data_IF_547793921253
#
_entry.id   IF_547793921253
#
_cell.length_a   1.000
_cell.length_b   1.000
_cell.length_c   1.000
_cell.angle_alpha   90.00
_cell.angle_beta   90.00
_cell.angle_gamma   90.00
#
_symmetry.space_group_name_H-M   'P 1'
#
loop_
_entity.id
_entity.type
_entity.pdbx_description
1 polymer ?
#
# COMPACT_ATOMS: atom_id res chain seq x y z
N UNK A 1 -0.91 -25.53 11.95
CA UNK A 1 -0.95 -24.34 12.39
C UNK A 1 -0.91 -23.74 10.83
N UNK A 2 -1.53 -23.25 9.88
CA UNK A 2 -1.30 -22.29 8.49
C UNK A 2 -0.99 -21.35 9.19
N UNK A 3 0.64 -20.85 9.03
CA UNK A 3 1.04 -19.17 9.01
C UNK A 3 0.11 -18.54 8.90
N UNK A 4 -0.54 -17.49 8.57
CA UNK A 4 -1.26 -16.59 7.81
C UNK A 4 -0.83 -15.23 8.17
N UNK A 5 0.93 -14.94 7.75
CA UNK A 5 1.53 -13.90 8.01
C UNK A 5 1.59 -13.04 6.83
N UNK A 6 1.60 -11.85 6.53
CA UNK A 6 1.70 -10.58 5.77
C UNK A 6 3.17 -10.13 6.46
N UNK A 7 4.56 -9.62 5.44
CA UNK A 7 5.67 -9.37 5.78
C UNK A 7 5.82 -8.21 4.91
N UNK A 8 6.15 -7.12 5.45
CA UNK A 8 6.14 -5.84 4.54
C UNK A 8 7.59 -5.05 4.93
N UNK A 9 8.22 -4.79 3.72
CA UNK A 9 9.30 -3.72 3.98
C UNK A 9 9.24 -2.47 3.13
N UNK A 10 9.39 -1.14 4.09
CA UNK A 10 9.02 -0.13 3.28
C UNK A 10 10.15 0.88 3.60
N UNK A 11 11.02 1.80 2.45
CA UNK A 11 11.45 2.70 2.52
C UNK A 11 10.98 3.96 2.00
N UNK A 12 11.22 5.18 3.05
CA UNK A 12 10.02 6.42 2.21
C UNK A 12 11.02 7.34 2.48
N UNK A 13 10.18 8.31 1.88
CA UNK A 13 10.77 9.99 2.26
C UNK A 13 9.57 11.14 2.36
N UNK A 14 9.75 12.01 2.28
CA UNK A 14 9.41 13.29 1.91
C UNK A 14 9.85 13.81 1.49
N UNK A 15 8.97 14.33 0.69
CA UNK A 15 10.12 15.71 -0.50
C UNK A 15 9.73 17.12 0.30
N UNK A 16 10.48 18.10 -1.00
CA UNK A 16 10.41 19.88 -0.26
C UNK A 16 8.77 20.15 -0.36
N UNK A 17 7.72 19.50 -0.51
CA UNK A 17 6.75 20.11 -0.57
C UNK A 17 5.91 19.06 0.22
N UNK A 18 6.36 18.65 0.98
CA UNK A 18 5.79 17.51 2.15
C UNK A 18 4.77 16.46 1.90
N UNK A 19 5.49 15.81 0.52
CA UNK A 19 4.42 14.93 -0.05
C UNK A 19 5.22 13.83 0.30
N UNK A 20 4.36 12.84 0.30
CA UNK A 20 4.42 11.07 0.61
C UNK A 20 5.64 10.25 -0.38
N UNK A 21 6.71 9.87 -0.65
CA UNK A 21 7.03 8.64 -1.64
C UNK A 21 7.54 7.51 -0.58
N UNK A 22 7.53 6.47 -1.14
CA UNK A 22 7.72 5.24 -0.66
C UNK A 22 7.62 3.98 -1.66
N UNK A 23 9.05 3.38 -1.56
CA UNK A 23 9.53 2.04 -1.89
C UNK A 23 8.72 1.07 -1.06
N UNK A 24 8.12 -0.14 -1.34
CA UNK A 24 7.70 -1.01 -0.82
C UNK A 24 8.12 -2.33 -1.80
N UNK A 25 8.18 -3.38 -0.76
CA UNK A 25 7.94 -4.45 -0.79
C UNK A 25 7.08 -5.67 -0.02
N UNK A 26 6.15 -6.25 -0.32
CA UNK A 26 4.90 -7.13 0.84
C UNK A 26 4.99 -8.17 -0.12
N UNK A 27 4.72 -9.39 0.83
CA UNK A 27 4.06 -10.54 0.85
C UNK A 27 3.21 -10.71 1.79
N UNK A 28 1.91 -11.23 0.84
CA UNK A 28 0.73 -11.76 1.73
C UNK A 28 0.19 -12.97 1.31
N UNK A 29 -0.66 -14.04 2.13
CA UNK A 29 -1.71 -14.75 1.78
C UNK A 29 -2.84 -14.28 1.14
N UNK A 30 -3.01 -14.70 0.12
CA UNK A 30 -4.62 -14.63 -0.90
C UNK A 30 -5.69 -15.79 -0.13
N UNK A 31 -6.51 -15.33 -0.54
CA UNK A 31 -8.04 -15.88 -0.36
C UNK A 31 -7.56 -17.64 -0.54
N UNK A 32 -6.84 -17.74 -1.50
CA UNK A 32 -6.48 -19.59 -1.51
C UNK A 32 -5.03 -20.17 -0.70
N UNK A 33 -4.60 -19.07 0.28
CA UNK A 33 -3.71 -19.75 0.93
C UNK A 33 -2.07 -19.52 0.45
N UNK A 34 -1.88 -18.58 -0.73
CA UNK A 34 -0.99 -18.94 -1.76
C UNK A 34 -0.24 -17.28 -2.04
N UNK A 35 1.11 -17.45 -1.45
CA UNK A 35 1.54 -15.98 -1.37
C UNK A 35 1.60 -15.33 -2.81
N UNK A 36 1.34 -14.06 -2.49
CA UNK A 36 1.11 -13.30 -3.56
C UNK A 36 1.91 -12.18 -3.14
N UNK A 37 3.23 -11.54 -3.60
CA UNK A 37 4.41 -10.89 -3.75
C UNK A 37 4.48 -9.83 -4.12
N UNK A 38 3.95 -8.38 -3.59
CA UNK A 38 3.66 -6.98 -4.48
C UNK A 38 4.84 -6.07 -4.31
N UNK A 39 5.88 -5.56 -5.25
CA UNK A 39 6.56 -4.91 -5.28
C UNK A 39 6.54 -3.32 -5.43
N UNK A 40 6.44 -2.35 -5.03
CA UNK A 40 6.01 -0.98 -5.77
C UNK A 40 6.77 0.15 -5.48
N UNK A 41 6.10 1.55 -6.36
CA UNK A 41 6.38 2.88 -6.17
C UNK A 41 5.04 3.70 -5.31
N UNK A 42 4.73 3.88 -3.87
CA UNK A 42 4.18 4.57 -4.20
C UNK A 42 4.41 6.04 -4.17
N UNK A 43 3.38 7.57 -4.10
CA UNK A 43 3.10 8.31 -3.88
C UNK A 43 2.25 9.51 -3.72
N UNK A 44 1.85 10.04 -2.74
CA UNK A 44 0.72 10.51 -2.23
C UNK A 44 0.86 12.10 -2.00
N UNK A 45 0.07 12.87 -2.48
CA UNK A 45 -0.43 14.43 -1.84
C UNK A 45 -0.36 14.32 -0.19
N UNK A 46 0.33 15.58 0.08
CA UNK A 46 -0.04 15.33 1.77
C UNK A 46 -0.23 16.60 2.16
N UNK A 47 -1.49 16.60 3.45
CA UNK A 47 -2.23 17.62 3.73
C UNK A 47 -2.45 17.30 4.94
N UNK A 48 -1.38 18.57 6.01
CA UNK A 48 -1.36 18.74 7.49
C UNK A 48 -2.32 19.88 7.70
N UNK A 49 -3.70 19.31 8.39
CA UNK A 49 -4.67 20.51 8.53
C UNK A 49 -4.73 20.98 9.98
N UNK A 50 -3.94 20.70 10.57
CA UNK A 50 -3.80 21.29 12.24
C UNK A 50 -2.74 21.87 12.14
N UNK A 51 -3.10 22.91 13.51
CA UNK A 51 -1.38 23.31 13.64
C UNK A 51 -0.19 22.66 14.32
N UNK A 52 -0.52 21.57 14.66
CA UNK A 52 0.62 20.88 15.05
C UNK A 52 1.41 19.79 14.24
N UNK A 53 0.99 20.09 12.96
CA UNK A 53 1.49 18.95 11.57
C UNK A 53 1.24 17.56 12.00
N UNK A 54 1.18 17.06 13.12
CA UNK A 54 0.99 15.71 13.41
C UNK A 54 0.07 15.14 12.11
N UNK A 55 -1.23 15.43 12.46
CA UNK A 55 -2.39 15.24 11.44
C UNK A 55 -2.33 15.49 10.06
N UNK A 56 -2.15 14.13 9.72
CA UNK A 56 -1.81 14.27 7.93
C UNK A 56 -2.50 13.40 7.45
N UNK A 57 -3.18 14.01 5.76
CA UNK A 57 -3.68 13.20 5.42
C UNK A 57 -3.43 13.02 3.57
N UNK A 58 -3.70 11.73 3.22
CA UNK A 58 -2.60 11.15 2.01
C UNK A 58 -3.90 10.79 0.67
N UNK A 59 -3.74 11.88 -0.69
CA UNK A 59 -3.78 10.74 -1.48
C UNK A 59 -2.78 10.83 -2.68
N UNK A 60 -3.32 9.70 -3.65
CA UNK A 60 -2.26 9.36 -4.67
C UNK A 60 -2.05 8.12 -5.29
N UNK A 61 -1.29 7.28 -5.90
CA UNK A 61 -1.19 6.43 -6.17
C UNK A 61 0.17 5.53 -6.10
N UNK A 62 -0.13 4.07 -6.57
CA UNK A 62 1.24 3.24 -6.62
C UNK A 62 1.14 2.81 -7.73
N UNK A 63 2.16 2.28 -8.36
CA UNK A 63 2.89 1.90 -9.53
C UNK A 63 3.88 0.69 -9.35
N UNK A 64 3.12 -0.36 -9.29
CA UNK A 64 3.45 -1.43 -8.43
C UNK A 64 3.54 -3.05 -9.51
N UNK A 65 4.32 -3.84 -9.63
CA UNK A 65 4.20 -5.21 -9.62
C UNK A 65 4.15 -6.36 -8.83
N UNK A 66 2.85 -7.33 -9.11
CA UNK A 66 2.52 -8.01 -8.13
C UNK A 66 2.50 -9.52 -9.13
N UNK A 67 2.43 -10.60 -8.29
CA UNK A 67 2.64 -11.79 -8.83
C UNK A 67 1.26 -12.70 -8.12
N UNK A 68 0.93 -13.80 -8.90
CA UNK A 68 -0.16 -14.36 -8.27
C UNK A 68 -0.15 -15.95 -8.37
N UNK A 69 -0.56 -16.84 -8.10
CA UNK A 69 -0.46 -18.23 -8.03
C UNK A 69 -1.52 -18.05 -9.62
N UNK A 70 -2.87 -17.99 -9.37
CA UNK A 70 -3.89 -18.47 -10.52
C UNK A 70 -3.06 -17.84 -11.59
N UNK A 71 -2.11 -17.34 -11.90
CA UNK A 71 -1.53 -16.72 -13.14
C UNK A 71 0.19 -17.16 -13.33
N UNK A 72 -0.19 -17.84 -12.69
CA UNK A 72 2.05 -19.01 -12.70
C UNK A 72 2.59 -18.17 -12.28
N UNK A 73 2.51 -17.51 -11.51
CA UNK A 73 3.44 -16.39 -10.93
C UNK A 73 4.07 -15.26 -12.36
N UNK A 74 3.43 -15.10 -13.16
CA UNK A 74 3.76 -14.18 -14.39
C UNK A 74 3.47 -12.51 -13.27
N UNK A 75 4.50 -11.80 -13.61
CA UNK A 75 4.79 -10.57 -13.16
C UNK A 75 3.71 -9.47 -13.79
N UNK A 76 2.55 -8.89 -13.03
CA UNK A 76 1.56 -8.01 -13.68
C UNK A 76 1.64 -6.97 -12.97
N UNK A 77 2.29 -6.04 -13.79
CA UNK A 77 2.17 -4.45 -13.47
C UNK A 77 0.56 -3.90 -13.34
N UNK A 78 0.36 -3.02 -12.15
CA UNK A 78 -0.46 -2.66 -11.68
C UNK A 78 -0.27 -1.05 -11.11
N UNK A 79 -1.33 -0.22 -11.64
CA UNK A 79 -1.06 1.27 -11.15
C UNK A 79 -2.95 1.64 -10.00
N UNK A 80 -2.62 1.84 -8.88
CA UNK A 80 -3.98 1.93 -8.39
C UNK A 80 -3.53 2.90 -7.17
N UNK A 81 -4.57 3.75 -6.84
CA UNK A 81 -4.77 4.75 -6.04
C UNK A 81 -4.36 4.49 -4.65
N UNK A 82 -3.83 5.06 -3.74
CA UNK A 82 -3.55 5.46 -2.48
C UNK A 82 -3.96 6.40 -1.76
N UNK A 83 -4.85 6.69 -0.52
CA UNK A 83 -5.10 6.95 0.42
C UNK A 83 -4.72 6.84 1.63
N UNK A 84 -4.22 8.03 2.88
CA UNK A 84 -4.06 7.65 3.95
C UNK A 84 -4.08 8.65 5.16
N UNK A 85 -4.28 8.27 5.97
CA UNK A 85 -4.67 8.98 7.21
C UNK A 85 -3.73 8.77 8.28
N UNK A 86 -2.76 9.87 9.16
CA UNK A 86 -2.05 9.40 10.33
C UNK A 86 -2.10 10.90 11.08
N UNK A 87 -1.29 10.09 12.07
CA UNK A 87 -0.94 11.12 13.37
C UNK A 87 0.66 10.98 13.78
N UNK A 88 1.74 11.55 13.69
CA UNK A 88 2.91 11.77 14.09
C UNK A 88 3.43 10.19 12.86
N UNK A 89 4.01 9.47 13.81
CA UNK A 89 4.93 8.48 13.42
C UNK A 89 3.83 7.19 12.74
N UNK A 90 2.64 7.13 13.35
CA UNK A 90 1.46 6.31 12.92
C UNK A 90 0.57 6.54 11.39
N UNK A 91 0.47 5.82 10.29
CA UNK A 91 -0.46 5.90 9.70
C UNK A 91 -1.14 4.83 9.31
N UNK A 92 -2.14 4.92 8.84
CA UNK A 92 -3.67 3.95 8.24
C UNK A 92 -3.43 4.48 6.39
N UNK A 93 -2.98 3.58 6.29
CA UNK A 93 -2.58 3.51 4.27
C UNK A 93 -3.93 2.32 4.12
N UNK A 94 -4.10 3.20 2.64
CA UNK A 94 -4.98 1.64 1.95
C UNK A 94 -5.27 1.76 0.38
N UNK A 95 -5.21 0.88 0.12
CA UNK A 95 -5.54 0.65 -1.87
C UNK A 95 -7.04 0.32 -2.14
N UNK A 96 -7.37 0.71 -3.32
CA UNK A 96 -8.15 0.07 -3.98
C UNK A 96 -7.99 -0.50 -5.33
N UNK A 97 -8.41 -1.71 -5.08
CA UNK A 97 -7.86 -2.82 -6.06
C UNK A 97 -9.25 -2.65 -7.22
N UNK A 98 -9.68 -2.42 -8.27
CA UNK A 98 -11.13 -2.24 -9.30
C UNK A 98 -11.11 -3.72 -9.66
N UNK A 99 -11.67 -4.26 -9.60
CA UNK A 99 -12.52 -5.22 -10.55
C UNK A 99 -13.63 -5.62 -10.97
N UNK A 100 -14.06 -6.81 -11.74
CA UNK A 100 -15.37 -6.85 -12.64
C UNK A 100 -16.00 -7.39 -11.95
N UNK A 101 -17.09 -7.89 -12.58
CA UNK A 101 -18.36 -8.33 -11.76
C UNK A 101 -18.00 -10.05 -11.27
N UNK A 102 -18.09 -10.34 -10.15
CA UNK A 102 -17.48 -11.47 -9.12
C UNK A 102 -16.07 -11.59 -8.85
N UNK A 103 -15.58 -10.78 -9.66
CA UNK A 103 -14.20 -11.09 -9.31
C UNK A 103 -13.10 -9.38 -9.18
N UNK A 104 -13.07 -8.98 -7.99
CA UNK A 104 -12.05 -7.87 -7.59
C UNK A 104 -13.22 -6.86 -7.12
N UNK A 105 -12.56 -6.26 -5.96
CA UNK A 105 -13.53 -5.01 -5.71
C UNK A 105 -13.03 -4.73 -3.83
N UNK A 106 -11.79 -4.53 -3.68
CA UNK A 106 -10.80 -4.78 -2.50
C UNK A 106 -10.23 -3.79 -2.46
N UNK A 107 -10.44 -3.10 -1.15
CA UNK A 107 -9.69 -2.46 -0.01
C UNK A 107 -8.58 -3.05 0.42
N UNK A 108 -7.48 -2.95 0.65
CA UNK A 108 -6.17 -3.21 0.84
C UNK A 108 -5.71 -2.80 1.87
N UNK A 109 -5.61 -2.56 2.99
CA UNK A 109 -4.82 -1.66 3.75
C UNK A 109 -4.19 -1.97 5.15
N UNK A 110 -3.45 -1.02 5.20
CA UNK A 110 -1.91 -1.57 6.30
C UNK A 110 -2.00 -0.43 7.02
N UNK A 111 -0.71 -0.28 8.38
CA UNK A 111 -0.64 0.11 8.79
C UNK A 111 0.86 0.16 8.92
N UNK A 112 1.49 1.62 9.10
CA UNK A 112 2.97 2.28 8.64
C UNK A 112 3.46 3.06 9.93
N UNK A 113 4.63 2.17 10.55
CA UNK A 113 5.10 2.94 11.66
C UNK A 113 6.60 3.35 11.59
N UNK A 114 6.74 4.88 11.28
CA UNK A 114 7.95 5.25 10.99
C UNK A 114 8.57 5.29 12.30
N UNK A 115 9.97 5.15 12.43
CA UNK A 115 10.83 4.72 13.84
C UNK A 115 12.20 5.48 13.45
#
# INVERSE_FOLDING_TARGET
MSDRGARALVSHAWDEKGNWHGLYAMAFKDSYNKWEPIAGYGWEKTWRPLADDNLHLGLGFTAAVTARDNWNYIPIPLVLPLASVGYGPATFQMTYIPGTYNNGNVYFAWMRFQF
#
